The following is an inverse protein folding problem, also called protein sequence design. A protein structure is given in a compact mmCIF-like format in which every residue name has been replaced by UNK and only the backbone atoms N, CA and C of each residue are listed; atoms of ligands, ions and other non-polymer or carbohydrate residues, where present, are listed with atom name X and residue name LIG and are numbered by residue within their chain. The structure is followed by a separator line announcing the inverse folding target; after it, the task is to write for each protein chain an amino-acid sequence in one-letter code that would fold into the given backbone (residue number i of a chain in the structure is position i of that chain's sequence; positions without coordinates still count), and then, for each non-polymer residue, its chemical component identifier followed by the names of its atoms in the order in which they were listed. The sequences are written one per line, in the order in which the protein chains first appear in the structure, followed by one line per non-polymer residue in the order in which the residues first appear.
data_IF_733621006096
#
_entry.id   IF_733621006096
#
_cell.length_a   1.000
_cell.length_b   1.000
_cell.length_c   1.000
_cell.angle_alpha   90.00
_cell.angle_beta   90.00
_cell.angle_gamma   90.00
#
_symmetry.space_group_name_H-M   'P 1'
#
loop_
_entity.id
_entity.type
_entity.pdbx_description
1 polymer ?
#
# COMPACT_ATOMS: atom_id res chain seq x y z
N UNK A 1 -4.84 -1.26 -6.47
CA UNK A 1 -3.56 -1.16 -5.94
C UNK A 1 -3.25 -2.51 -5.07
N UNK A 2 -4.42 -2.60 -3.58
CA UNK A 2 -4.21 -3.95 -3.30
C UNK A 2 -3.31 -5.23 -4.11
N UNK A 3 -3.75 -5.43 -5.09
CA UNK A 3 -3.90 -6.59 -5.78
C UNK A 3 -2.45 -6.98 -6.43
N UNK A 4 -2.07 -5.78 -6.94
CA UNK A 4 -0.80 -5.89 -7.33
C UNK A 4 0.30 -6.15 -6.37
N UNK A 5 0.22 -5.20 -5.56
CA UNK A 5 1.06 -5.23 -3.98
C UNK A 5 0.99 -6.86 -3.54
N UNK A 6 0.10 -7.37 -3.61
CA UNK A 6 0.86 -8.47 -3.06
C UNK A 6 0.97 -9.93 -3.60
N UNK A 7 0.47 -9.42 -5.45
CA UNK A 7 1.30 -10.18 -6.14
C UNK A 7 2.86 -9.74 -6.13
N UNK A 8 2.80 -8.58 -6.43
CA UNK A 8 4.61 -8.87 -6.35
C UNK A 8 5.83 -8.66 -4.94
N UNK A 9 4.90 -8.40 -3.73
CA UNK A 9 6.00 -8.64 -2.35
C UNK A 9 5.26 -9.96 -1.62
N UNK A 10 4.44 -10.58 -2.45
CA UNK A 10 3.75 -11.50 -1.42
C UNK A 10 4.28 -13.62 -2.48
N UNK A 11 3.26 -12.99 -3.63
CA UNK A 11 3.42 -14.07 -4.73
C UNK A 11 4.54 -14.21 -5.46
N UNK A 12 5.30 -13.04 -5.79
CA UNK A 12 6.63 -13.35 -6.92
C UNK A 12 7.58 -13.11 -6.06
N UNK A 13 7.72 -13.13 -4.84
CA UNK A 13 8.78 -13.07 -3.71
C UNK A 13 9.45 -14.00 -3.49
N UNK A 14 8.12 -15.02 -3.00
CA UNK A 14 7.86 -16.26 -2.24
C UNK A 14 8.07 -17.25 -3.60
N UNK A 15 7.83 -17.24 -4.53
CA UNK A 15 7.94 -17.66 -5.96
C UNK A 15 9.68 -17.48 -6.40
N UNK A 16 10.18 -15.99 -6.59
CA UNK A 16 11.41 -16.52 -7.06
C UNK A 16 12.48 -16.58 -5.46
N UNK A 17 12.24 -16.63 -4.56
CA UNK A 17 13.01 -17.12 -2.92
C UNK A 17 13.00 -18.91 -3.28
N UNK A 18 11.99 -19.44 -4.16
CA UNK A 18 12.17 -20.96 -4.20
C UNK A 18 12.91 -21.16 -5.71
N UNK A 19 13.62 -20.17 -6.17
CA UNK A 19 14.31 -20.01 -7.29
C UNK A 19 16.00 -19.82 -6.90
N UNK A 20 15.69 -19.49 -5.29
CA UNK A 20 17.32 -19.14 -4.89
C UNK A 20 17.61 -17.66 -4.96
N UNK A 21 16.33 -16.64 -4.68
CA UNK A 21 16.73 -15.59 -4.15
C UNK A 21 17.09 -15.30 -2.80
N UNK A 22 18.39 -14.36 -2.78
CA UNK A 22 18.27 -14.10 -1.33
C UNK A 22 17.59 -13.31 -0.48
N UNK A 23 17.38 -12.98 1.04
CA UNK A 23 17.00 -11.90 1.51
C UNK A 23 17.54 -10.79 1.33
N UNK A 24 18.93 -10.59 0.53
CA UNK A 24 19.82 -9.19 0.16
C UNK A 24 18.53 -8.98 -1.03
N UNK A 25 18.57 -9.43 -1.99
CA UNK A 25 18.09 -9.45 -3.49
C UNK A 25 16.54 -9.19 -3.05
N UNK A 26 16.01 -10.08 -2.20
CA UNK A 26 14.20 -9.66 -1.78
C UNK A 26 14.40 -8.16 -0.59
N UNK A 27 15.07 -7.37 -0.10
CA UNK A 27 15.06 -6.25 0.41
C UNK A 27 15.35 -5.40 -0.79
N UNK A 28 16.08 -5.60 -1.61
CA UNK A 28 16.03 -4.80 -2.91
C UNK A 28 14.91 -4.26 -3.19
N UNK A 29 14.26 -5.87 -3.47
CA UNK A 29 13.09 -5.59 -4.55
C UNK A 29 11.65 -4.67 -3.85
N UNK A 30 12.05 -5.57 -2.24
CA UNK A 30 10.88 -4.24 -1.74
C UNK A 30 11.14 -3.24 -1.37
N UNK A 31 12.69 -2.80 -1.26
CA UNK A 31 12.74 -0.95 -0.81
C UNK A 31 12.28 -0.60 -2.64
N UNK A 32 12.71 -1.09 -3.64
CA UNK A 32 12.28 -0.48 -4.74
C UNK A 32 10.84 -0.59 -4.86
N UNK A 33 10.08 -1.27 -4.46
CA UNK A 33 8.72 -1.29 -4.31
C UNK A 33 7.91 -0.32 -3.51
N UNK A 34 8.69 -0.15 -2.91
CA UNK A 34 8.30 0.90 -1.37
C UNK A 34 8.65 2.65 -1.47
N UNK A 35 10.31 2.57 -2.10
CA UNK A 35 10.57 4.01 -2.15
C UNK A 35 9.39 5.06 -2.81
N UNK A 36 8.71 4.85 -4.23
CA UNK A 36 7.87 5.58 -4.71
C UNK A 36 6.57 5.92 -4.01
N UNK A 37 6.19 5.42 -2.84
CA UNK A 37 5.77 5.80 -1.78
C UNK A 37 5.97 6.88 -1.47
N UNK A 38 7.21 7.32 -0.82
CA UNK A 38 7.50 8.59 -0.46
C UNK A 38 7.23 9.42 -1.23
N UNK A 39 6.84 9.28 -2.50
CA UNK A 39 7.16 10.26 -3.34
C UNK A 39 5.45 10.88 -3.30
N UNK A 40 4.74 10.37 -2.53
CA UNK A 40 3.19 10.83 -2.38
C UNK A 40 3.22 12.35 -1.63
N UNK A 41 4.03 12.53 -0.95
CA UNK A 41 4.56 14.32 -0.80
C UNK A 41 4.40 15.34 -2.24
N UNK A 42 4.81 14.79 -3.11
CA UNK A 42 5.33 15.40 -4.54
C UNK A 42 4.02 15.07 -5.38
N UNK A 43 3.34 14.12 -5.57
CA UNK A 43 2.02 14.04 -6.34
C UNK A 43 1.14 15.06 -5.64
N UNK A 44 0.56 15.73 -4.78
CA UNK A 44 -0.35 16.43 -4.16
C UNK A 44 -0.16 17.43 -4.87
N UNK A 45 0.63 18.23 -4.78
CA UNK A 45 1.17 19.76 -5.35
C UNK A 45 0.94 19.65 -7.15
N UNK A 46 1.14 17.95 -7.75
CA UNK A 46 1.41 18.30 -9.14
C UNK A 46 -0.07 18.14 -9.14
N UNK A 47 -0.67 16.74 -8.79
CA UNK A 47 -2.31 16.95 -9.22
C UNK A 47 -2.65 17.85 -9.12
N UNK A 48 -2.75 18.94 -8.61
CA UNK A 48 -3.46 20.13 -7.57
C UNK A 48 -2.83 21.54 -9.36
N UNK A 49 -1.60 21.15 -9.01
CA UNK A 49 -1.15 22.13 -10.61
C UNK A 49 -1.59 21.68 -11.47
N UNK A 50 -2.35 20.48 -12.47
CA UNK A 50 -2.20 20.29 -13.59
C UNK A 50 -3.60 19.32 -13.77
N UNK A 51 -4.64 20.65 -13.41
CA UNK A 51 -6.13 20.21 -13.59
C UNK A 51 -6.46 20.23 -15.16
N UNK A 52 -7.01 18.94 -16.01
CA UNK A 52 -8.08 18.93 -17.01
C UNK A 52 -9.51 19.19 -16.54
N UNK A 53 -10.22 20.45 -16.23
CA UNK A 53 -10.97 20.40 -15.87
C UNK A 53 -12.02 20.09 -16.67
N UNK A 54 -12.37 19.48 -18.25
CA UNK A 54 -13.40 19.21 -19.06
C UNK A 54 -13.39 17.86 -18.49
N UNK A 55 -12.36 16.78 -17.90
CA UNK A 55 -12.64 15.58 -17.71
C UNK A 55 -12.82 15.62 -16.07
N UNK A 56 -12.70 16.63 -15.36
CA UNK A 56 -12.78 16.46 -13.82
C UNK A 56 -11.21 16.83 -13.56
N UNK A 57 -10.91 16.97 -12.29
CA UNK A 57 -10.05 17.17 -11.54
C UNK A 57 -9.06 15.71 -11.05
N UNK A 58 -9.32 15.32 -10.80
CA UNK A 58 -8.79 13.86 -9.95
C UNK A 58 -8.98 12.58 -10.65
N UNK A 59 -9.62 12.55 -11.79
CA UNK A 59 -10.34 11.26 -12.71
C UNK A 59 -9.12 11.29 -13.83
N UNK A 60 -8.65 12.36 -14.79
CA UNK A 60 -7.99 12.30 -15.41
C UNK A 60 -6.09 11.38 -15.20
N UNK A 61 -5.86 12.22 -13.95
CA UNK A 61 -4.85 11.38 -12.80
C UNK A 61 -4.81 9.73 -12.71
N UNK A 62 -6.47 9.44 -12.02
CA UNK A 62 -6.48 8.17 -11.78
C UNK A 62 -6.66 7.19 -13.35
N UNK A 63 -7.20 7.61 -14.50
CA UNK A 63 -6.99 6.62 -15.74
C UNK A 63 -5.08 6.49 -15.78
N UNK A 64 -4.64 7.80 -16.30
CA UNK A 64 -3.47 8.08 -16.44
C UNK A 64 -2.04 6.73 -15.43
N UNK A 65 -2.62 6.79 -14.19
CA UNK A 65 -1.64 6.04 -13.28
C UNK A 65 -2.27 4.63 -13.60
N UNK A 66 -3.09 4.08 -13.70
CA UNK A 66 -4.20 3.02 -13.75
C UNK A 66 -3.30 2.30 -15.74
N UNK A 67 -3.18 3.35 -16.34
CA UNK A 67 -2.65 2.89 -18.16
C UNK A 67 -0.76 2.60 -17.49
N UNK A 68 -0.66 3.48 -16.89
CA UNK A 68 0.76 3.27 -16.40
C UNK A 68 0.93 2.04 -15.73
N UNK A 69 -0.13 1.75 -14.39
CA UNK A 69 0.42 0.64 -14.07
C UNK A 69 0.19 -0.55 -15.22
N UNK A 70 -0.59 -0.81 -15.83
CA UNK A 70 -1.11 -1.87 -16.70
C UNK A 70 0.45 -2.22 -17.71
N UNK A 71 0.78 -1.09 -17.91
CA UNK A 71 1.79 -1.07 -19.23
C UNK A 71 3.18 -1.45 -18.17
N UNK A 72 3.79 -0.85 -16.62
CA UNK A 72 4.51 -1.48 -16.43
C UNK A 72 4.44 -3.22 -16.22
N UNK A 73 3.41 -3.81 -16.46
CA UNK A 73 3.14 -4.77 -15.77
C UNK A 73 3.20 -5.93 -17.02
N UNK A 74 2.84 -5.10 -18.20
CA UNK A 74 3.09 -6.19 -19.31
C UNK A 74 4.72 -5.31 -19.95
N UNK A 75 5.29 -4.97 -19.65
CA UNK A 75 6.82 -4.88 -20.06
C UNK A 75 7.63 -6.16 -19.20
N UNK A 76 7.37 -6.70 -17.77
CA UNK A 76 7.80 -7.54 -17.16
C UNK A 76 7.81 -8.82 -17.97
N UNK A 77 6.84 -8.82 -19.23
CA UNK A 77 6.57 -9.98 -19.68
C UNK A 77 8.03 -10.18 -21.01
N UNK A 78 8.69 -9.10 -21.04
CA UNK A 78 9.72 -9.18 -21.71
C UNK A 78 11.31 -9.30 -21.23
N UNK A 79 11.01 -9.35 -19.87
CA UNK A 79 12.36 -9.59 -19.26
C UNK A 79 13.23 -10.60 -19.58
N UNK A 80 12.32 -11.66 -19.68
CA UNK A 80 12.99 -13.47 -20.12
C UNK A 80 12.78 -13.85 -18.61
N UNK A 81 13.92 -14.88 -18.95
CA UNK A 81 14.20 -15.33 -17.54
C UNK A 81 14.27 -14.38 -15.89
N UNK A 82 13.14 -14.09 -15.36
CA UNK A 82 13.44 -12.84 -13.76
C UNK A 82 14.04 -13.28 -13.26
N UNK A 83 14.21 -14.13 -12.87
CA UNK A 83 15.32 -14.59 -11.78
C UNK A 83 17.04 -14.32 -11.87
N UNK A 84 17.20 -14.09 -13.29
CA UNK A 84 18.60 -13.57 -13.67
C UNK A 84 18.79 -12.04 -13.62
N UNK A 85 17.96 -11.12 -13.80
CA UNK A 85 17.68 -9.76 -13.94
C UNK A 85 17.27 -9.12 -12.87
N UNK A 86 17.36 -9.40 -11.20
CA UNK A 86 16.44 -8.80 -10.27
C UNK A 86 16.87 -7.69 -10.23
N UNK A 87 17.77 -6.80 -10.63
CA UNK A 87 18.06 -5.46 -10.80
C UNK A 87 16.71 -4.65 -11.50
N UNK A 88 16.86 -5.81 -12.55
CA UNK A 88 15.85 -4.67 -13.64
C UNK A 88 14.76 -4.90 -13.50
N UNK A 89 13.87 -6.11 -12.67
CA UNK A 89 12.77 -6.46 -11.94
C UNK A 89 12.97 -5.56 -10.48
N UNK A 90 13.53 -4.60 -9.89
CA UNK A 90 13.94 -3.87 -9.15
C UNK A 90 12.93 -2.55 -9.83
N UNK A 91 13.24 -1.89 -10.64
CA UNK A 91 12.82 -0.91 -11.74
C UNK A 91 11.90 -1.04 -11.67
N UNK A 92 11.22 -2.19 -12.49
CA UNK A 92 9.81 -2.74 -13.13
C UNK A 92 9.05 -2.13 -11.83
N UNK A 93 9.12 -3.10 -10.45
CA UNK A 93 8.91 -2.33 -9.43
C UNK A 93 8.63 -1.24 -8.95
N UNK A 94 9.70 -0.46 -8.87
CA UNK A 94 9.70 1.05 -8.61
C UNK A 94 8.86 1.62 -9.72
N UNK A 95 8.99 1.52 -11.27
CA UNK A 95 8.25 2.11 -12.22
C UNK A 95 6.58 1.85 -11.79
N UNK A 96 6.15 0.79 -11.47
CA UNK A 96 4.67 0.42 -11.49
C UNK A 96 4.53 1.28 -9.82
N UNK A 97 5.05 1.09 -8.88
CA UNK A 97 4.96 1.90 -7.51
C UNK A 97 4.84 3.30 -7.81
N UNK A 98 5.57 3.90 -9.10
CA UNK A 98 5.41 4.98 -9.09
C UNK A 98 4.21 5.74 -9.74
N UNK A 99 3.78 4.98 -10.82
CA UNK A 99 1.90 4.78 -10.92
C UNK A 99 0.90 4.43 -9.57
N UNK A 100 1.48 3.39 -9.36
CA UNK A 100 0.39 3.01 -8.16
C UNK A 100 0.36 4.13 -7.10
N UNK A 101 1.68 4.77 -6.68
CA UNK A 101 1.45 6.10 -5.63
C UNK A 101 0.77 6.74 -5.94
N UNK A 102 1.18 7.26 -7.42
CA UNK A 102 0.15 8.21 -7.87
C UNK A 102 -1.63 8.45 -8.30
N UNK A 103 -2.07 7.09 -8.40
CA UNK A 103 -3.03 7.04 -8.34
C UNK A 103 -3.72 6.55 -6.64
N UNK A 104 -2.55 6.46 -6.07
CA UNK A 104 -3.48 6.47 -4.35
C UNK A 104 -3.70 7.66 -4.44
N UNK A 105 -3.09 8.79 -4.41
CA UNK A 105 -3.13 10.50 -3.77
C UNK A 105 -4.61 10.84 -4.59
N UNK A 106 -4.33 10.40 -5.92
CA UNK A 106 -4.87 11.12 -6.46
C UNK A 106 -6.54 9.93 -6.06
N UNK A 107 -7.30 9.12 -5.71
CA UNK A 107 -8.28 8.27 -5.12
C UNK A 107 -8.18 9.01 -4.00
N UNK A 108 -7.14 9.41 -3.32
CA UNK A 108 -7.82 10.25 -1.82
C UNK A 108 -7.91 11.13 -2.16
N UNK A 109 -7.29 12.18 -3.06
CA UNK A 109 -7.93 13.66 -3.48
C UNK A 109 -9.18 13.54 -3.72
N UNK A 110 -10.00 12.80 -4.88
CA UNK A 110 -10.98 12.67 -4.99
C UNK A 110 -12.00 12.62 -3.57
N UNK A 111 -11.60 11.50 -3.37
CA UNK A 111 -12.44 11.40 -1.95
C UNK A 111 -12.74 12.83 -0.88
N UNK A 112 -11.63 13.25 -0.77
CA UNK A 112 -11.83 14.62 -0.06
C UNK A 112 -12.39 15.36 -0.92
N UNK A 113 -12.56 15.46 -2.25
CA UNK A 113 -12.95 16.73 -3.03
C UNK A 113 -14.66 16.49 -3.47
N UNK A 114 -15.06 15.04 -2.85
CA UNK A 114 -16.92 14.78 -3.95
C UNK A 114 -17.17 14.39 -1.92
N UNK A 115 -16.73 13.95 -1.07
CA UNK A 115 -17.75 13.16 -0.22
C UNK A 115 -17.40 14.42 1.06
N UNK A 116 -18.57 14.51 1.78
CA UNK A 116 -19.43 14.71 2.91
C UNK A 116 -18.55 14.44 3.95
N UNK A 117 -18.26 15.57 4.86
CA UNK A 117 -16.61 15.28 6.25
C UNK A 117 -17.49 14.08 6.92
N UNK A 118 -18.85 13.65 6.79
CA UNK A 118 -19.56 12.51 7.83
C UNK A 118 -19.31 11.40 6.78
N UNK A 119 -19.25 11.38 5.55
CA UNK A 119 -18.87 9.95 4.90
C UNK A 119 -17.39 9.29 4.91
N UNK A 120 -16.65 10.47 5.06
CA UNK A 120 -15.24 10.55 4.51
C UNK A 120 -14.62 9.20 5.84
N UNK A 121 -14.92 8.74 6.29
CA UNK A 121 -14.78 8.15 7.86
C UNK A 121 -14.93 6.61 6.65
N UNK A 122 -16.28 6.75 6.53
CA UNK A 122 -16.55 5.29 6.07
C UNK A 122 -15.99 4.74 4.88
N UNK A 123 -16.01 5.60 4.07
CA UNK A 123 -15.56 6.12 2.66
C UNK A 123 -14.22 5.11 2.56
N UNK A 124 -13.49 5.98 3.38
CA UNK A 124 -11.82 5.79 4.05
C UNK A 124 -11.70 4.28 4.13
N UNK A 125 -12.29 4.20 5.24
CA UNK A 125 -12.79 2.87 5.93
C UNK A 125 -13.23 1.69 5.02
N UNK A 126 -13.55 1.39 3.91
CA UNK A 126 -14.05 1.08 2.88
C UNK A 126 -12.82 0.80 1.99
N UNK A 127 -11.94 2.05 1.30
CA UNK A 127 -10.65 1.94 0.40
C UNK A 127 -10.17 1.22 1.72
N UNK A 128 -9.33 1.55 2.64
CA UNK A 128 -8.79 0.40 3.42
C UNK A 128 -8.80 -0.94 3.60
N UNK A 129 -10.17 -1.34 3.32
CA UNK A 129 -10.86 -2.34 3.21
C UNK A 129 -10.74 -3.07 2.01
N UNK A 130 -10.82 -2.79 1.09
CA UNK A 130 -10.27 -2.84 -0.25
C UNK A 130 -8.95 -3.16 -0.55
N UNK A 131 -8.71 -2.40 0.24
CA UNK A 131 -6.83 -2.33 -0.62
C UNK A 131 -6.04 -3.94 0.46
N UNK A 132 -6.66 -4.36 1.79
CA UNK A 132 -6.13 -5.21 2.26
C UNK A 132 -6.74 -6.71 1.84
N UNK A 133 -7.91 -6.41 1.48
CA UNK A 133 -8.64 -7.70 0.21
C UNK A 133 -7.92 -7.69 -1.01
N UNK A 134 -7.58 -6.83 -1.66
CA UNK A 134 -6.91 -6.70 -2.70
C UNK A 134 -5.48 -7.54 -2.46
N UNK A 135 -4.86 -6.95 -1.68
CA UNK A 135 -3.57 -7.61 -1.43
C UNK A 135 -3.59 -9.00 -0.93
N UNK A 136 -4.49 -9.59 -0.42
CA UNK A 136 -4.51 -11.23 -0.15
C UNK A 136 -5.15 -12.12 -0.76
N UNK A 137 -5.96 -11.34 -2.18
CA UNK A 137 -6.49 -12.11 -3.14
C UNK A 137 -5.52 -12.08 -4.32
N UNK A 138 -4.90 -10.85 -4.44
CA UNK A 138 -3.55 -11.09 -5.02
C UNK A 138 -2.39 -11.85 -4.69
N UNK A 139 -1.77 -11.69 -3.30
CA UNK A 139 -1.10 -13.09 -3.06
C UNK A 139 -1.61 -14.38 -3.17
N UNK A 140 -2.74 -14.49 -2.62
CA UNK A 140 -3.16 -16.15 -2.78
C UNK A 140 -3.35 -16.68 -4.70
N UNK A 141 -4.11 -15.83 -4.98
CA UNK A 141 -4.97 -16.29 -6.33
C UNK A 141 -3.55 -15.97 -7.82
N UNK A 142 -2.71 -15.16 -7.48
CA UNK A 142 -1.84 -14.83 -8.14
C UNK A 142 -0.43 -15.92 -8.17
N UNK A 143 -0.67 -15.99 -6.72
CA UNK A 143 0.97 -17.27 -6.57
C UNK A 143 0.41 -18.43 -6.78
N UNK A 144 -1.17 -19.25 -6.76
CA UNK A 144 -1.58 -20.22 -7.23
C UNK A 144 -1.13 -20.11 -8.71
N UNK A 145 -1.66 -19.33 -9.71
CA UNK A 145 -1.32 -18.80 -11.06
C UNK A 145 0.20 -19.04 -11.61
N UNK A 146 0.72 -18.50 -11.36
CA UNK A 146 2.23 -18.42 -10.94
C UNK A 146 2.82 -19.60 -11.37
N UNK A 147 2.92 -20.20 -10.24
CA UNK A 147 3.28 -21.34 -10.11
C UNK A 147 2.36 -22.30 -11.31
N UNK A 148 1.14 -22.41 -11.56
CA UNK A 148 0.44 -23.33 -11.97
C UNK A 148 0.35 -23.21 -13.86
N UNK A 149 0.30 -22.00 -14.04
CA UNK A 149 0.26 -21.31 -15.61
C UNK A 149 1.79 -20.59 -15.98
N UNK A 150 2.34 -20.14 -14.65
CA UNK A 150 3.51 -19.34 -15.19
C UNK A 150 3.46 -17.86 -15.17
N UNK A 151 4.61 -17.15 -15.15
CA UNK A 151 4.71 -15.59 -15.10
C UNK A 151 3.97 -14.94 -16.01
N UNK A 152 4.32 -15.21 -17.59
CA UNK A 152 3.05 -14.75 -18.55
C UNK A 152 2.22 -14.17 -17.89
N UNK A 153 1.31 -15.16 -18.42
CA UNK A 153 -0.50 -15.54 -17.92
C UNK A 153 -0.29 -15.24 -16.74
N UNK A 154 0.10 -15.42 -15.54
CA UNK A 154 0.11 -14.27 -14.48
C UNK A 154 -0.30 -12.84 -14.87
N UNK A 155 0.76 -11.83 -15.33
CA UNK A 155 0.72 -10.91 -15.65
C UNK A 155 -0.33 -10.36 -16.27
N UNK A 156 -0.99 -11.13 -17.63
CA UNK A 156 -1.81 -11.37 -18.65
C UNK A 156 -2.89 -11.01 -17.68
N UNK A 157 -3.31 -11.87 -16.51
CA UNK A 157 -4.55 -11.98 -16.19
C UNK A 157 -4.86 -11.05 -15.37
N UNK A 158 -3.50 -10.42 -14.36
CA UNK A 158 -3.78 -9.36 -13.73
C UNK A 158 -3.46 -8.01 -14.41
N UNK A 159 -3.02 -7.58 -15.71
CA UNK A 159 -3.42 -6.94 -16.66
C UNK A 159 -4.37 -6.25 -16.78
N UNK A 160 -5.55 -7.91 -16.91
CA UNK A 160 -6.80 -8.04 -17.74
C UNK A 160 -7.95 -6.96 -16.47
N UNK A 161 -7.54 -7.49 -14.94
CA UNK A 161 -7.98 -7.16 -14.40
C UNK A 161 -8.13 -5.90 -13.67
N UNK A 162 -7.05 -5.38 -13.55
CA UNK A 162 -6.62 -4.13 -13.96
C UNK A 162 -7.23 -2.91 -14.65
N UNK A 163 -7.19 -3.32 -15.76
CA UNK A 163 -7.96 -2.84 -17.09
C UNK A 163 -9.66 -2.96 -17.03
N UNK A 164 -10.16 -3.71 -16.33
CA UNK A 164 -11.66 -4.01 -15.88
C UNK A 164 -11.72 -3.28 -15.09
N UNK A 165 -10.92 -2.94 -13.78
CA UNK A 165 -11.24 -2.22 -13.13
C UNK A 165 -11.17 -0.65 -13.44
N UNK A 166 -10.19 -0.14 -14.36
CA UNK A 166 -10.34 1.28 -14.73
C UNK A 166 -11.80 1.73 -15.45
N UNK A 167 -12.32 0.73 -16.46
CA UNK A 167 -13.61 1.02 -16.63
C UNK A 167 -14.48 1.61 -15.73
N UNK A 168 -14.33 1.80 -13.87
CA UNK A 168 -15.25 2.42 -13.56
C UNK A 168 -14.59 3.88 -13.46
N UNK A 169 -13.32 4.24 -13.27
CA UNK A 169 -13.02 5.76 -13.49
C UNK A 169 -13.10 6.60 -14.49
N UNK A 170 -13.28 5.21 -16.24
CA UNK A 170 -13.98 5.67 -17.53
C UNK A 170 -15.00 6.08 -17.45
N UNK A 171 -15.96 5.45 -16.66
CA UNK A 171 -17.85 5.49 -16.72
C UNK A 171 -18.05 6.40 -15.50
N UNK A 172 -17.77 6.58 -14.84
CA UNK A 172 -18.28 7.02 -14.04
C UNK A 172 -17.31 8.69 -13.18
N UNK A 173 -18.43 9.96 -13.54
CA UNK A 173 -17.90 10.95 -13.52
C UNK A 173 -18.02 11.80 -12.45
N UNK A 174 -16.75 12.46 -11.75
CA UNK A 174 -16.34 12.89 -11.07
C UNK A 174 -17.45 13.65 -10.46
N UNK A 175 -18.24 14.67 -11.47
CA UNK A 175 -19.16 15.90 -11.15
C UNK A 175 -20.15 15.47 -12.26
N UNK A 176 -21.40 15.78 -12.32
CA UNK A 176 -22.27 16.08 -13.42
C UNK A 176 -21.75 17.75 -14.66
N UNK A 177 -21.97 17.51 -15.47
CA UNK A 177 -21.75 17.93 -16.53
C UNK A 177 -19.85 18.17 -17.09
N UNK A 178 -19.07 16.99 -16.47
CA UNK A 178 -17.79 16.40 -16.75
C UNK A 178 -18.14 15.77 -18.79
N UNK A 179 -16.64 15.98 -19.14
CA UNK A 179 -16.54 15.22 -20.50
C UNK A 179 -16.30 13.60 -19.85
N UNK A 180 -16.44 12.57 -20.16
CA UNK A 180 -16.14 10.82 -20.29
C UNK A 180 -14.78 10.71 -21.31
N UNK A 181 -14.85 11.55 -22.48
CA UNK A 181 -13.19 11.49 -22.97
C UNK A 181 -12.82 12.61 -23.14
N UNK A 182 -11.23 13.22 -23.76
CA UNK A 182 -11.13 14.65 -23.79
C UNK A 182 -11.73 15.03 -25.74
N UNK A 183 -12.27 13.88 -26.24
CA UNK A 183 -12.60 14.35 -27.56
C UNK A 183 -14.02 14.63 -27.81
N UNK A 184 -15.13 14.59 -26.30
CA UNK A 184 -16.22 15.00 -26.36
C UNK A 184 -17.08 15.96 -26.46
N UNK A 185 -17.76 16.65 -27.10
CA UNK A 185 -18.27 18.05 -26.91
C UNK A 185 -19.23 17.93 -25.71
N UNK A 186 -18.85 19.41 -24.89
CA UNK A 186 -19.83 19.56 -23.80
C UNK A 186 -18.53 20.41 -22.96
N UNK A 187 -18.99 20.34 -21.56
CA UNK A 187 -18.18 21.07 -20.65
C UNK A 187 -18.02 22.23 -20.12
N UNK A 188 -18.97 23.53 -20.48
CA UNK A 188 -18.36 24.42 -20.78
C UNK A 188 -18.55 25.45 -18.94
N UNK A 189 -18.73 24.47 -17.77
CA UNK A 189 -19.39 25.13 -16.61
C UNK A 189 -18.71 25.13 -15.46
N UNK A 190 -17.26 24.96 -15.57
CA UNK A 190 -17.03 24.52 -13.87
C UNK A 190 -15.62 25.76 -13.88
N UNK A 191 -15.61 27.02 -14.35
CA UNK A 191 -15.23 28.19 -14.27
C UNK A 191 -15.17 28.80 -12.81
N UNK A 192 -16.14 28.52 -11.84
CA UNK A 192 -16.53 28.62 -10.70
C UNK A 192 -16.17 28.69 -9.37
N UNK A 193 -15.39 27.05 -9.14
CA UNK A 193 -14.80 26.45 -8.31
C UNK A 193 -13.41 26.22 -7.62
N UNK A 194 -12.38 27.25 -8.74
CA UNK A 194 -11.24 27.58 -8.10
C UNK A 194 -10.70 29.02 -6.74
N UNK A 195 -11.66 28.55 -5.90
CA UNK A 195 -11.00 29.48 -4.75
C UNK A 195 -10.33 28.37 -4.28
N UNK A 196 -9.79 27.29 -4.49
CA UNK A 196 -8.43 26.62 -3.71
C UNK A 196 -7.55 27.87 -3.19
N UNK A 197 -7.22 27.72 -2.24
CA UNK A 197 -6.13 28.11 -1.35
C UNK A 197 -4.98 27.88 -1.72
N UNK A 198 -4.45 28.67 -2.84
CA UNK A 198 -2.98 28.16 -3.68
C UNK A 198 -2.19 28.76 -2.62
N UNK A 199 -1.62 27.95 -1.98
CA UNK A 199 -0.36 27.94 -0.30
C UNK A 199 0.72 28.15 -1.38
N UNK A 200 1.60 28.45 -1.39
CA UNK A 200 2.87 28.16 -1.73
C UNK A 200 3.50 27.32 -1.73
N UNK A 201 3.91 25.87 -2.46
CA UNK A 201 4.87 24.94 -1.60
C UNK A 201 5.76 25.39 -0.52
N UNK A 202 6.20 26.22 -0.65
CA UNK A 202 7.60 26.70 0.58
C UNK A 202 7.00 27.04 1.56
N UNK A 203 5.66 27.41 1.75
CA UNK A 203 4.95 28.02 2.82
C UNK A 203 4.64 26.21 3.38
N UNK A 204 4.25 25.68 2.44
CA UNK A 204 3.34 23.87 3.57
C UNK A 204 4.72 23.38 3.86
N UNK A 205 5.78 23.55 2.94
CA UNK A 205 7.08 22.55 3.71
C UNK A 205 7.93 23.36 5.19
N UNK A 206 7.74 24.74 4.88
CA UNK A 206 7.76 25.62 6.53
C UNK A 206 7.03 25.18 7.23
N UNK A 207 5.65 25.19 7.28
CA UNK A 207 4.69 24.88 8.25
C UNK A 207 5.13 23.29 8.61
N UNK A 208 5.22 22.09 7.98
CA UNK A 208 5.44 20.98 7.97
C UNK A 208 6.71 20.66 8.76
N UNK A 209 7.87 21.63 8.45
CA UNK A 209 9.28 21.10 9.25
C UNK A 209 8.91 21.91 10.82
N UNK A 210 8.07 23.50 11.03
CA UNK A 210 7.19 23.41 12.22
C UNK A 210 6.64 22.98 12.79
N UNK A 211 5.42 22.26 12.47
CA UNK A 211 4.96 21.14 12.53
C UNK A 211 5.47 19.88 13.20
N UNK A 212 6.38 19.21 12.63
CA UNK A 212 7.77 18.23 12.98
C UNK A 212 8.96 18.62 14.12
N UNK A 213 9.23 19.69 14.20
CA UNK A 213 9.90 20.13 15.52
C UNK A 213 9.21 20.31 16.84
N UNK A 214 7.93 20.16 16.84
CA UNK A 214 7.17 19.77 18.01
C UNK A 214 7.35 18.55 18.80
N UNK A 215 7.93 17.99 20.16
CA UNK A 215 8.04 17.29 20.43
C UNK A 215 6.71 15.99 20.12
N UNK A 216 5.43 15.98 20.58
CA UNK A 216 4.73 15.42 19.97
C UNK A 216 4.75 14.57 19.08
N UNK A 217 5.03 15.53 17.53
CA UNK A 217 4.66 15.51 16.06
C UNK A 217 6.01 14.72 15.85
N UNK A 218 6.97 15.09 16.47
CA UNK A 218 8.58 14.08 16.19
C UNK A 218 8.84 13.16 16.29
N UNK A 219 8.22 12.26 17.97
CA UNK A 219 8.47 11.39 18.44
C UNK A 219 6.93 10.76 17.66
N UNK A 220 6.08 10.99 17.13
CA UNK A 220 5.25 10.24 16.75
C UNK A 220 6.12 10.00 15.24
N UNK A 221 6.71 10.44 14.88
CA UNK A 221 7.17 10.05 13.52
C UNK A 221 8.38 9.01 13.49
N UNK A 222 9.06 9.00 14.90
CA UNK A 222 10.07 8.35 14.41
C UNK A 222 9.45 6.70 15.13
N UNK A 223 8.34 6.56 15.68
CA UNK A 223 7.70 5.74 16.23
C UNK A 223 7.24 5.16 14.85
N UNK A 224 6.55 5.59 13.60
CA UNK A 224 5.96 5.29 12.69
C UNK A 224 7.47 4.91 11.67
N UNK A 225 8.66 5.37 11.46
CA UNK A 225 10.00 4.93 11.02
C UNK A 225 10.00 3.89 11.96
N UNK A 226 10.47 3.38 12.90
CA UNK A 226 10.42 2.24 13.85
C UNK A 226 9.64 1.26 13.17
N UNK A 227 8.22 1.59 13.51
CA UNK A 227 7.29 0.55 12.53
C UNK A 227 7.78 0.21 11.34
N UNK A 228 7.72 1.11 10.60
CA UNK A 228 7.50 0.88 9.13
C UNK A 228 9.20 -0.27 8.63
N UNK A 229 10.47 0.28 9.11
CA UNK A 229 11.72 -0.52 9.13
C UNK A 229 11.33 -1.85 9.76
N UNK A 230 10.67 -2.20 10.83
CA UNK A 230 10.63 -3.32 11.26
C UNK A 230 9.70 -4.26 10.21
N UNK A 231 8.42 -3.70 9.76
CA UNK A 231 7.43 -4.53 9.06
C UNK A 231 8.09 -4.39 7.60
N UNK A 232 8.94 -3.54 7.13
CA UNK A 232 10.01 -3.79 5.99
C UNK A 232 11.14 -4.93 5.87
N UNK A 233 11.12 -5.52 6.91
CA UNK A 233 12.59 -6.14 7.32
C UNK A 233 11.28 -7.77 6.78
N UNK A 234 10.86 -7.63 7.88
CA UNK A 234 9.58 -8.88 7.94
C UNK A 234 9.15 -9.16 6.30
N UNK A 235 8.43 -8.27 5.60
CA UNK A 235 8.11 -8.49 4.52
C UNK A 235 9.02 -8.59 3.49
N UNK A 236 10.40 -8.45 3.69
CA UNK A 236 12.06 -9.01 2.84
C UNK A 236 12.25 -10.43 3.31
N UNK A 237 12.29 -10.64 4.38
CA UNK A 237 12.89 -11.90 5.19
C UNK A 237 11.98 -13.09 5.01
N UNK A 238 10.76 -13.12 5.35
CA UNK A 238 9.77 -13.79 5.64
C UNK A 238 9.50 -14.94 3.91
N UNK A 239 9.03 -14.23 2.85
CA UNK A 239 9.01 -15.14 1.81
C UNK A 239 10.01 -16.25 1.59
N UNK A 240 11.60 -15.35 1.50
CA UNK A 240 12.66 -16.22 1.70
C UNK A 240 13.33 -17.19 2.63
N UNK A 241 12.80 -16.61 3.86
CA UNK A 241 12.68 -17.85 5.25
C UNK A 241 12.38 -18.94 5.03
N UNK A 242 11.24 -18.35 4.85
CA UNK A 242 9.73 -19.46 4.50
C UNK A 242 10.21 -20.95 3.59
N UNK A 243 11.15 -20.26 2.14
CA UNK A 243 11.13 -21.07 1.38
C UNK A 243 12.28 -21.60 1.03
N UNK A 244 13.48 -20.91 1.90
CA UNK A 244 14.56 -21.70 1.41
C UNK A 244 15.28 -22.26 2.63
N UNK A 245 14.68 -21.78 4.07
CA UNK A 245 15.23 -22.15 5.50
C UNK A 245 13.74 -23.47 5.80
N UNK A 246 13.13 -23.02 5.63
CA UNK A 246 11.67 -23.87 6.51
C UNK A 246 11.66 -25.01 5.41
N UNK A 247 11.61 -24.69 4.14
CA UNK A 247 11.27 -25.01 2.93
C UNK A 247 9.83 -25.81 2.66
N UNK A 248 8.93 -24.46 2.41
CA UNK A 248 7.88 -24.28 2.50
C UNK A 248 7.67 -23.91 0.77
N UNK A 249 6.59 -24.62 0.10
CA UNK A 249 6.67 -24.65 -1.06
C UNK A 249 6.04 -22.95 -1.29
N UNK A 250 6.11 -22.21 -2.57
CA UNK A 250 5.61 -20.71 -2.53
C UNK A 250 4.30 -20.50 -2.49
N UNK A 251 3.40 -21.59 -3.02
CA UNK A 251 1.87 -21.32 -2.97
C UNK A 251 1.48 -21.44 -2.08
N UNK A 252 1.82 -22.35 -1.47
CA UNK A 252 1.38 -22.74 0.33
C UNK A 252 1.61 -21.15 1.25
N UNK A 253 2.75 -20.55 1.13
CA UNK A 253 3.19 -19.76 1.53
C UNK A 253 2.46 -18.79 1.27
N UNK A 254 1.76 -18.47 -0.08
CA UNK A 254 1.12 -17.35 -0.41
C UNK A 254 -0.26 -17.32 -0.31
N UNK A 255 -0.81 -18.66 -0.36
CA UNK A 255 -1.94 -18.80 0.47
C UNK A 255 -2.48 -18.70 1.53
N UNK A 256 -1.34 -19.05 2.32
CA UNK A 256 -1.56 -19.11 4.03
C UNK A 256 -1.57 -17.34 4.05
N UNK A 257 -0.59 -16.21 3.95
CA UNK A 257 -0.55 -15.01 3.84
C UNK A 257 -1.93 -14.61 3.63
N UNK A 258 -2.26 -14.84 1.73
CA UNK A 258 -2.77 -14.60 1.65
C UNK A 258 -4.55 -14.36 1.87
N UNK A 259 -4.46 -15.81 2.41
CA UNK A 259 -5.73 -16.12 2.82
C UNK A 259 -5.75 -15.63 4.52
N UNK A 260 -5.97 -16.93 5.11
CA UNK A 260 -6.07 -16.80 6.25
C UNK A 260 -5.36 -15.71 7.42
N UNK A 261 -4.08 -15.43 7.10
CA UNK A 261 -3.28 -13.98 7.28
C UNK A 261 -3.99 -12.39 6.73
N UNK A 262 -4.45 -12.53 5.40
CA UNK A 262 -5.33 -10.82 5.27
C UNK A 262 -7.02 -11.13 6.06
N UNK A 263 -7.49 -12.08 6.41
CA UNK A 263 -8.28 -12.53 7.31
C UNK A 263 -8.43 -11.91 8.15
N UNK A 264 -7.14 -12.52 9.11
CA UNK A 264 -6.53 -11.66 10.47
C UNK A 264 -6.61 -10.39 10.34
N UNK A 265 -5.98 -10.11 9.43
CA UNK A 265 -5.45 -8.74 9.01
C UNK A 265 -6.20 -7.29 8.83
N UNK A 266 -7.54 -8.00 8.10
CA UNK A 266 -9.06 -7.02 8.41
C UNK A 266 -9.46 -7.44 9.34
N UNK A 267 -9.67 -8.37 10.08
CA UNK A 267 -10.11 -7.98 11.45
C UNK A 267 -9.37 -7.53 12.53
N UNK A 268 -8.18 -7.18 12.69
CA UNK A 268 -6.84 -6.71 13.31
C UNK A 268 -7.27 -4.95 12.89
N UNK A 269 -7.85 -4.55 12.04
CA UNK A 269 -7.73 -3.69 11.69
C UNK A 269 -9.60 -2.81 11.83
N UNK A 270 -9.82 -3.87 12.06
CA UNK A 270 -11.57 -3.48 12.61
C UNK A 270 -11.32 -3.64 14.10
N UNK A 271 -10.83 -4.22 14.98
CA UNK A 271 -10.62 -4.15 16.07
C UNK A 271 -9.86 -3.32 16.75
N UNK A 272 -8.76 -2.94 15.96
CA UNK A 272 -7.89 -1.77 16.32
C UNK A 272 -8.75 -0.40 16.40
N UNK A 273 -9.64 -0.28 15.28
CA UNK A 273 -10.59 1.04 15.25
C UNK A 273 -11.04 1.13 16.37
N UNK A 274 -12.44 0.26 17.14
CA UNK A 274 -13.23 0.26 17.84
C UNK A 274 -12.25 0.37 19.63
N UNK A 275 -10.97 -0.54 19.55
CA UNK A 275 -10.52 -0.22 20.24
C UNK A 275 -10.01 1.40 20.48
N UNK A 276 -9.32 1.76 19.72
CA UNK A 276 -9.20 2.96 19.56
C UNK A 276 -9.84 3.74 20.05
N UNK A 277 -11.45 3.73 19.31
CA UNK A 277 -12.29 4.45 20.07
C UNK A 277 -12.52 4.64 21.44
N UNK A 278 -12.81 3.32 21.92
CA UNK A 278 -12.94 3.12 23.46
C UNK A 278 -11.88 3.08 24.74
N UNK A 279 -10.39 3.07 23.98
CA UNK A 279 -9.47 2.80 25.19
C UNK A 279 -8.18 4.04 24.59
N UNK A 280 -8.16 4.62 23.91
CA UNK A 280 -7.58 5.57 23.12
C UNK A 280 -6.41 5.06 22.02
N UNK A 281 -6.40 6.44 21.62
CA UNK A 281 -5.46 6.19 20.09
C UNK A 281 -4.12 5.54 20.25
N UNK A 282 -3.60 6.12 21.14
CA UNK A 282 -1.84 5.81 21.95
C UNK A 282 -1.75 4.28 22.57
N UNK A 283 -2.66 4.17 23.62
CA UNK A 283 -2.80 2.43 24.08
C UNK A 283 -2.68 1.51 22.91
N UNK A 284 -3.50 1.64 21.81
CA UNK A 284 -3.71 0.75 20.91
C UNK A 284 -2.85 1.01 19.67
N UNK A 285 -2.00 1.83 19.33
CA UNK A 285 -0.73 1.64 18.94
C UNK A 285 0.57 0.65 19.33
N UNK A 286 0.72 1.54 21.00
CA UNK A 286 1.48 0.20 21.67
C UNK A 286 1.16 -1.32 21.87
N UNK A 287 -0.01 -1.58 22.29
CA UNK A 287 -0.80 -2.58 22.14
C UNK A 287 -0.18 -3.50 20.85
N UNK A 288 -0.58 -3.13 19.89
CA UNK A 288 -0.60 -3.77 17.98
C UNK A 288 0.84 -3.95 18.12
N UNK A 289 1.71 -2.42 17.80
CA UNK A 289 3.07 -2.94 17.56
C UNK A 289 3.73 -3.11 19.04
N UNK A 290 3.73 -3.61 20.02
CA UNK A 290 4.17 -4.04 21.10
C UNK A 290 3.93 -5.78 21.40
N UNK A 291 2.82 -5.97 20.83
CA UNK A 291 2.13 -7.57 20.24
C UNK A 291 3.25 -8.05 19.28
N UNK A 292 3.10 -7.53 18.22
CA UNK A 292 3.70 -7.81 17.26
C UNK A 292 5.69 -8.03 17.39
N UNK A 293 6.12 -6.79 18.30
CA UNK A 293 7.54 -6.81 18.66
C UNK A 293 7.84 -8.45 19.43
N UNK A 294 6.97 -8.61 20.29
CA UNK A 294 6.95 -9.76 21.50
C UNK A 294 6.80 -11.19 20.45
N UNK A 295 6.05 -11.41 19.95
CA UNK A 295 5.48 -12.13 18.90
C UNK A 295 6.56 -12.42 17.78
N UNK A 296 7.26 -11.65 17.03
CA UNK A 296 8.47 -11.87 16.39
C UNK A 296 9.87 -11.85 17.55
N UNK A 297 9.82 -11.70 18.84
CA UNK A 297 10.82 -12.02 19.76
C UNK A 297 10.71 -13.71 19.95
N UNK A 298 9.48 -14.09 20.01
CA UNK A 298 9.36 -15.19 20.31
C UNK A 298 9.80 -16.36 19.10
N UNK A 299 9.31 -15.64 17.89
CA UNK A 299 9.94 -16.07 16.69
C UNK A 299 10.99 -16.37 16.71
N UNK A 300 12.00 -15.63 16.65
CA UNK A 300 13.47 -15.31 16.16
C UNK A 300 14.16 -16.17 17.75
N UNK A 301 13.92 -15.94 18.60
CA UNK A 301 14.24 -16.83 20.03
C UNK A 301 13.95 -18.63 19.86
N UNK A 302 12.70 -18.77 19.33
CA UNK A 302 12.39 -20.56 18.49
C UNK A 302 13.49 -21.24 17.53
N UNK A 303 13.47 -19.88 16.62
CA UNK A 303 14.47 -20.06 15.59
C UNK A 303 15.93 -20.48 16.45
N UNK A 304 16.23 -19.85 16.98
CA UNK A 304 18.42 -19.71 17.74
C UNK A 304 17.62 -20.91 19.12
N UNK A 305 17.06 -21.51 19.44
CA UNK A 305 17.22 -22.22 20.19
C UNK A 305 16.25 -23.76 19.84
N UNK A 306 15.79 -23.85 18.82
CA UNK A 306 15.40 -25.34 18.34
C UNK A 306 15.87 -25.43 17.39
N UNK A 307 16.00 -26.57 16.97
CA UNK A 307 16.84 -27.43 15.98
C UNK A 307 15.73 -27.57 14.53
N UNK A 308 14.53 -27.62 15.33
CA UNK A 308 13.52 -27.73 13.98
C UNK A 308 12.21 -26.54 14.55
N UNK A 309 11.97 -25.87 14.02
CA UNK A 309 10.38 -24.93 14.15
C UNK A 309 9.51 -25.76 14.08
N UNK A 310 8.76 -26.19 14.86
CA UNK A 310 7.02 -26.69 14.64
C UNK A 310 6.72 -26.21 13.88
N UNK A 311 5.56 -27.38 12.78
CA UNK A 311 5.09 -26.80 11.34
C UNK A 311 3.87 -25.68 11.86
N UNK A 312 2.80 -26.01 13.38
CA UNK A 312 1.94 -25.40 13.40
C UNK A 312 2.51 -23.80 14.10
N UNK A 313 3.59 -23.76 14.69
CA UNK A 313 4.18 -22.22 15.21
C UNK A 313 4.16 -21.74 14.34
N UNK A 314 5.22 -22.33 12.75
CA UNK A 314 5.28 -21.41 11.38
C UNK A 314 4.55 -20.57 10.86
N UNK A 315 2.80 -21.51 10.89
CA UNK A 315 1.68 -21.09 10.29
C UNK A 315 1.01 -20.24 11.22
N UNK A 316 0.90 -20.50 12.59
CA UNK A 316 0.69 -19.53 13.53
C UNK A 316 0.85 -17.95 13.37
N UNK A 317 2.31 -17.84 13.20
CA UNK A 317 2.93 -17.03 13.23
C UNK A 317 3.15 -15.99 11.62
N UNK A 318 2.59 -16.43 11.02
CA UNK A 318 2.15 -15.96 9.26
C UNK A 318 0.59 -15.71 9.19
N UNK A 319 0.34 -15.89 10.54
CA UNK A 319 -1.52 -15.83 10.15
C UNK A 319 -1.78 -14.34 11.52
N UNK A 320 -0.54 -14.54 12.70
CA UNK A 320 -0.89 -13.67 13.84
C UNK A 320 0.16 -12.66 13.37
N UNK A 321 0.64 -12.50 13.22
CA UNK A 321 1.67 -10.95 12.76
C UNK A 321 0.82 -9.85 12.10
N UNK A 322 0.22 -10.11 11.17
CA UNK A 322 -0.49 -9.35 10.36
C UNK A 322 -1.72 -8.64 11.28
N UNK A 323 -2.19 -9.44 11.94
CA UNK A 323 -3.01 -8.91 12.58
C UNK A 323 -2.71 -8.11 13.79
N UNK A 324 -1.40 -8.75 14.75
CA UNK A 324 -1.12 -7.53 15.53
C UNK A 324 -0.22 -5.95 14.82
N UNK A 325 -0.23 -6.45 13.39
CA UNK A 325 0.83 -5.21 12.80
C UNK A 325 -0.94 -4.02 12.28
N UNK A 326 -1.87 -4.64 11.91
CA UNK A 326 -2.90 -4.16 12.10
C UNK A 326 -3.67 -3.23 12.88
N UNK A 327 -3.73 -3.71 13.66
CA UNK A 327 -3.92 -3.28 15.19
C UNK A 327 -3.78 -1.93 15.52
N UNK A 328 -1.64 -1.88 15.27
CA UNK A 328 -0.74 -1.16 15.46
C UNK A 328 -1.27 0.19 14.91
N UNK A 329 -1.40 -0.14 12.96
CA UNK A 329 -0.84 0.72 12.14
C UNK A 329 -2.28 1.53 12.05
N UNK A 330 -3.86 1.33 12.64
CA UNK A 330 -4.51 1.56 12.74
C UNK A 330 -4.55 2.29 14.32
N UNK A 331 -3.82 2.15 15.02
CA UNK A 331 -4.00 3.04 16.39
C UNK A 331 -2.93 4.45 15.90
N UNK A 332 -2.60 3.99 15.03
CA UNK A 332 -0.77 4.85 14.53
C UNK A 332 -1.53 5.75 13.69
N UNK A 333 -2.41 5.42 12.54
CA UNK A 333 -2.67 6.56 11.69
C UNK A 333 -4.25 7.33 12.20
N UNK A 334 -4.94 6.56 13.43
CA UNK A 334 -5.72 7.53 14.43
C UNK A 334 -4.56 8.68 15.54
N UNK A 335 -3.80 8.31 15.65
CA UNK A 335 -2.96 9.09 16.41
C UNK A 335 -2.05 10.48 15.14
N UNK A 336 -1.24 9.90 14.39
CA UNK A 336 -1.07 10.83 13.43
C UNK A 336 -2.16 11.87 13.09
N UNK A 337 -3.70 11.33 12.40
CA UNK A 337 -5.07 12.84 12.34
C UNK A 337 -4.94 13.24 13.49
N UNK A 338 -5.28 12.73 15.05
CA UNK A 338 -5.10 13.55 16.15
C UNK A 338 -4.03 14.68 15.90
N UNK A 339 -3.06 14.22 16.18
CA UNK A 339 -1.57 15.37 15.63
C UNK A 339 -1.19 16.51 14.68
N UNK A 340 -2.33 16.21 13.67
CA UNK A 340 -2.22 17.20 12.32
C UNK A 340 -3.23 18.24 12.53
N UNK A 341 -3.03 18.93 13.34
CA UNK A 341 -3.68 20.19 13.82
C UNK A 341 -3.63 21.51 13.44
N UNK A 342 -2.26 21.35 11.98
CA UNK A 342 -2.34 22.75 11.55
C UNK A 342 -3.19 23.39 10.43
N UNK A 343 -2.91 24.71 9.69
CA UNK A 343 -3.68 24.95 8.53
C UNK A 343 -3.13 23.59 7.44
N UNK A 344 -1.85 22.66 7.45
CA UNK A 344 -1.50 22.18 6.60
C UNK A 344 -1.84 21.02 6.90
N UNK A 345 -2.79 20.46 7.78
CA UNK A 345 -3.33 19.04 8.40
C UNK A 345 -3.83 17.80 7.63
N UNK A 346 -3.87 18.28 6.49
CA UNK A 346 -3.97 17.22 5.03
C UNK A 346 -2.80 16.60 4.78
N UNK A 347 -1.53 17.47 4.51
CA UNK A 347 -0.19 17.49 4.05
C UNK A 347 0.57 16.59 5.54
N UNK A 348 0.30 17.08 6.82
CA UNK A 348 1.19 16.60 7.39
C UNK A 348 0.54 15.37 7.70
N UNK A 349 -1.02 14.80 7.91
CA UNK A 349 -1.47 13.43 7.63
C UNK A 349 -0.55 12.33 6.68
N UNK A 350 -0.74 12.80 5.56
CA UNK A 350 0.32 12.12 4.31
C UNK A 350 1.53 12.21 4.50
N UNK A 351 2.25 13.23 5.38
CA UNK A 351 3.44 13.21 6.06
C UNK A 351 4.03 11.99 6.31
N UNK A 352 2.67 11.41 7.58
CA UNK A 352 3.60 10.55 8.34
C UNK A 352 2.95 9.18 7.53
N UNK A 353 2.28 9.43 6.18
CA UNK A 353 1.80 7.73 5.78
C UNK A 353 2.75 7.74 4.54
N UNK A 354 3.91 8.74 4.00
CA UNK A 354 4.76 8.55 3.18
C UNK A 354 6.25 8.19 3.75
#
# INVERSE_FOLDING_TARGET
QGFPWGFMLTALLSFLASKGLTIAESGQLTAMATLPWTFKLFWGPVIDSFVYEKMGKRRPWILFAQIGMALSLVTMIFMGEISENISLLGWMFFLHNCFASLQDVSCDALAVDVLLPEEQGKVNGAMWGSKIIGTGTGAAAMGTLLISKGLVYTILVQTLLMLLIMIFPLFILERPGEKRFPWNKGGDSLTNLNQSNNQSPLTVIKDLITAFSKAPCYYAALFIIISAINQGINGAVLPVFYSATLGWESDTYSQVVGGPGTILEFLGAILGGVMADRFGRRKVFFVGWGSFSVLSGIFGLMILSMQELPLWFQGFYLIAYPFCVAVGTVGMFALAMALSWSKASATMFTSYMA
#
